data_IF_326999074705
#
_entry.id   IF_326999074705
#
_cell.length_a   1.000
_cell.length_b   1.000
_cell.length_c   1.000
_cell.angle_alpha   90.00
_cell.angle_beta   90.00
_cell.angle_gamma   90.00
#
_symmetry.space_group_name_H-M   'P 1'
#
loop_
_entity.id
_entity.type
_entity.pdbx_description
1 polymer ?
#
# COMPACT_ATOMS: atom_id res chain seq x y z
N UNK A 1 -5.12 11.52 8.47
CA UNK A 1 -5.08 10.23 8.69
C UNK A 1 -3.91 9.75 8.30
N UNK A 2 -3.37 8.80 9.21
CA UNK A 2 -2.03 8.23 8.78
C UNK A 2 -2.15 6.28 8.75
N UNK A 3 -1.41 6.08 7.93
CA UNK A 3 -1.78 4.59 7.47
C UNK A 3 -0.39 3.93 8.53
N UNK A 4 -0.08 3.26 9.09
CA UNK A 4 1.36 2.39 9.48
C UNK A 4 1.43 1.16 9.12
N UNK A 5 2.82 1.51 8.20
CA UNK A 5 3.07 0.63 7.58
C UNK A 5 3.76 -0.51 8.36
N UNK A 6 4.13 -0.86 9.66
CA UNK A 6 4.23 -1.92 10.55
C UNK A 6 3.16 -3.08 10.78
N UNK A 7 2.53 -2.17 11.31
CA UNK A 7 0.49 -2.77 11.19
C UNK A 7 0.44 -3.56 10.05
N UNK A 8 0.63 -2.81 8.20
CA UNK A 8 0.26 -3.49 6.71
C UNK A 8 1.43 -4.87 6.77
N UNK A 9 2.57 -4.28 7.42
CA UNK A 9 3.66 -5.88 7.50
C UNK A 9 2.94 -6.50 8.39
N UNK A 10 2.32 -6.89 8.94
CA UNK A 10 1.83 -7.59 10.21
C UNK A 10 0.64 -8.32 9.83
N UNK A 11 -0.41 -7.54 9.24
CA UNK A 11 -1.71 -7.75 9.33
C UNK A 11 -1.51 -9.22 7.61
N UNK A 12 -0.63 -8.83 6.96
CA UNK A 12 -1.09 -9.08 5.54
C UNK A 12 0.36 -9.26 4.88
N UNK A 13 1.70 -9.52 5.97
CA UNK A 13 2.67 -10.70 5.91
C UNK A 13 3.22 -9.68 4.62
N UNK A 14 3.22 -8.84 4.35
CA UNK A 14 3.69 -7.63 3.38
C UNK A 14 5.36 -7.10 3.97
N UNK A 15 6.39 -6.83 3.09
CA UNK A 15 7.52 -6.28 3.35
C UNK A 15 7.58 -5.12 3.83
N UNK A 16 8.06 -4.34 3.93
CA UNK A 16 8.18 -2.51 4.43
C UNK A 16 8.01 -2.26 2.63
N UNK A 17 8.91 -2.43 1.71
CA UNK A 17 8.48 -1.67 0.39
C UNK A 17 7.31 -2.25 0.00
N UNK A 18 6.30 -3.23 0.08
CA UNK A 18 5.58 -3.59 -0.18
C UNK A 18 4.05 -2.99 0.21
N UNK A 19 4.65 -2.58 1.40
CA UNK A 19 3.56 -1.98 2.77
C UNK A 19 3.11 -0.83 2.30
N UNK A 20 5.04 0.23 2.16
CA UNK A 20 4.90 1.48 1.49
C UNK A 20 4.08 1.77 -0.05
N UNK A 21 3.88 0.86 -0.86
CA UNK A 21 3.12 0.63 -2.18
C UNK A 21 1.82 0.92 -1.65
N UNK A 22 1.29 -0.28 -0.58
CA UNK A 22 -0.28 -0.66 -0.30
C UNK A 22 -0.42 1.02 0.55
N UNK A 23 -0.36 1.16 1.36
CA UNK A 23 -0.69 2.50 2.17
C UNK A 23 -0.46 3.71 0.81
N UNK A 24 0.25 3.83 -0.10
CA UNK A 24 0.33 4.91 -1.04
C UNK A 24 -1.14 4.73 -2.10
N UNK A 25 -0.98 3.30 -2.01
CA UNK A 25 -2.28 3.20 -2.92
C UNK A 25 -3.15 3.43 -2.49
N UNK A 26 -3.46 3.03 -0.91
CA UNK A 26 -4.89 3.40 -0.07
C UNK A 26 -4.95 5.47 -0.06
N UNK A 27 -3.94 5.56 0.07
CA UNK A 27 -3.83 7.35 -0.10
C UNK A 27 -4.09 7.82 -1.18
N UNK A 28 -4.86 6.99 -2.50
CA UNK A 28 -4.60 7.66 -3.83
C UNK A 28 -3.75 7.69 -4.73
N UNK A 29 -2.47 7.65 -4.36
CA UNK A 29 -1.45 7.93 -5.40
C UNK A 29 -1.37 6.58 -6.20
N UNK A 30 -0.86 7.65 -7.15
CA UNK A 30 -0.85 6.44 -8.90
C UNK A 30 0.40 5.69 -8.84
N UNK A 31 0.80 5.00 -9.06
CA UNK A 31 1.72 3.73 -9.14
C UNK A 31 3.13 4.77 -9.80
N UNK A 32 2.90 5.49 -11.20
CA UNK A 32 3.71 6.46 -11.36
C UNK A 32 4.12 7.62 -10.69
N UNK A 33 3.42 7.77 -10.06
CA UNK A 33 2.91 8.80 -9.28
C UNK A 33 4.31 8.51 -8.02
N UNK A 34 4.22 7.66 -7.31
CA UNK A 34 5.23 6.55 -6.16
C UNK A 34 6.33 6.51 -6.75
N UNK A 35 6.48 5.63 -8.31
CA UNK A 35 7.39 5.50 -8.57
C UNK A 35 8.68 6.69 -8.68
N UNK A 36 8.08 7.91 -9.31
CA UNK A 36 9.01 9.31 -9.10
C UNK A 36 9.50 10.06 -8.19
N UNK A 37 8.28 9.87 -6.83
CA UNK A 37 8.28 10.41 -5.58
C UNK A 37 9.48 9.84 -5.16
N UNK A 38 9.73 8.30 -5.44
CA UNK A 38 10.57 7.57 -4.36
C UNK A 38 12.08 6.99 -5.18
N UNK A 39 12.03 8.12 -6.47
CA UNK A 39 12.97 7.70 -7.63
C UNK A 39 13.02 6.47 -8.06
N UNK A 40 12.39 5.58 -7.81
CA UNK A 40 12.35 3.96 -8.59
C UNK A 40 11.69 4.02 -9.82
N UNK A 41 11.81 2.75 -10.32
CA UNK A 41 11.18 2.61 -11.76
C UNK A 41 9.70 2.34 -11.44
N UNK A 42 9.04 2.66 -12.87
CA UNK A 42 7.55 2.23 -12.81
C UNK A 42 7.14 1.27 -12.50
N UNK A 43 8.24 0.16 -13.27
CA UNK A 43 8.47 -1.69 -13.59
C UNK A 43 8.78 -2.00 -12.02
N UNK A 44 9.53 -1.72 -10.98
CA UNK A 44 9.46 -2.04 -9.60
C UNK A 44 8.18 -1.79 -8.72
N UNK A 45 7.60 -0.44 -8.97
CA UNK A 45 6.79 -0.69 -8.43
C UNK A 45 5.51 -1.10 -8.70
N UNK A 46 4.96 -1.60 -10.22
CA UNK A 46 4.12 -2.82 -10.16
C UNK A 46 4.79 -4.15 -10.16
N UNK A 47 5.95 -4.41 -10.23
CA UNK A 47 6.11 -5.56 -9.44
C UNK A 47 5.62 -5.66 -7.93
N UNK A 48 6.20 -4.57 -6.74
CA UNK A 48 5.77 -4.83 -5.92
C UNK A 48 4.19 -4.67 -5.66
N UNK A 49 3.49 -3.90 -6.19
CA UNK A 49 1.93 -4.07 -6.28
C UNK A 49 1.09 -5.36 -6.74
N UNK A 50 1.53 -6.15 -7.69
CA UNK A 50 1.46 -7.57 -8.13
C UNK A 50 2.06 -8.52 -6.43
N UNK A 51 2.45 -8.14 -6.12
CA UNK A 51 3.35 -9.21 -5.24
C UNK A 51 2.32 -8.46 -3.55
N UNK A 52 1.71 -7.86 -3.44
CA UNK A 52 0.78 -6.89 -2.57
C UNK A 52 -0.74 -7.93 -2.87
N UNK A 53 -1.19 -7.85 -4.12
CA UNK A 53 -2.54 -8.38 -4.79
C UNK A 53 -2.42 -9.68 -4.62
N UNK A 54 -1.23 -10.46 -4.92
CA UNK A 54 -1.28 -11.64 -4.57
C UNK A 54 -1.46 -12.20 -2.84
N UNK A 55 -0.96 -11.49 -2.43
CA UNK A 55 -0.52 -11.74 -0.42
C UNK A 55 -1.56 -11.00 -0.20
N UNK A 56 -2.53 -10.10 -0.36
CA UNK A 56 -3.54 -9.33 0.20
C UNK A 56 -5.04 -10.25 -0.50
N UNK A 57 -4.60 -11.15 -1.70
CA UNK A 57 -5.86 -11.77 -2.32
C UNK A 57 -6.89 -10.82 -2.96
N UNK A 58 -6.31 -9.60 -4.18
CA UNK A 58 -6.78 -8.84 -4.32
C UNK A 58 -6.48 -8.30 -5.28
N UNK A 59 -7.24 -7.63 -6.99
CA UNK A 59 -6.86 -8.01 -7.86
C UNK A 59 -7.05 -6.80 -8.75
N UNK A 60 -7.72 -5.18 -8.25
CA UNK A 60 -7.72 -3.97 -8.10
C UNK A 60 -7.40 -3.02 -7.18
N UNK A 61 -6.69 -2.00 -7.70
CA UNK A 61 -6.16 -0.79 -6.41
C UNK A 61 -7.59 -0.46 -5.68
N UNK A 62 -8.51 -0.07 -6.54
CA UNK A 62 -9.34 0.14 -5.37
C UNK A 62 -10.12 -0.92 -4.17
N UNK A 63 -9.79 -2.21 -4.43
CA UNK A 63 -9.99 -2.99 -3.57
C UNK A 63 -9.12 -3.40 -2.61
N UNK A 64 -7.72 -2.75 -2.82
CA UNK A 64 -5.97 -2.77 -2.10
C UNK A 64 -6.55 -1.71 -1.36
N UNK A 65 -6.95 -0.65 -1.70
CA UNK A 65 -7.57 0.96 -1.00
C UNK A 65 -8.39 0.52 0.15
N UNK A 66 -9.56 -0.18 -0.64
CA UNK A 66 -10.62 -0.43 0.43
C UNK A 66 -10.25 -1.54 1.59
N UNK A 67 -9.63 -2.31 1.75
CA UNK A 67 -8.69 -3.28 2.66
C UNK A 67 -7.95 -3.05 3.87
N UNK A 68 -7.05 -1.82 2.56
CA UNK A 68 -6.07 -0.90 3.96
C UNK A 68 -6.91 -0.03 4.78
N UNK A 69 -8.13 0.26 3.63
CA UNK A 69 -8.82 2.04 4.69
C UNK A 69 -9.61 1.54 6.08
N UNK A 70 -10.09 -0.15 6.06
CA UNK A 70 -11.13 -1.07 6.57
C UNK A 70 -10.22 -1.41 7.62
N UNK A 71 -8.51 -1.69 7.71
CA UNK A 71 -7.71 -2.38 8.77
C UNK A 71 -7.21 -1.46 9.73
N UNK A 72 -6.97 -2.02 10.66
CA UNK A 72 -6.71 -1.31 11.98
C UNK A 72 -5.38 -0.24 11.50
N UNK A 73 -4.59 -0.73 10.51
CA UNK A 73 -3.41 0.07 10.27
C UNK A 73 -3.68 1.16 10.17
N UNK A 74 -5.17 2.29 9.94
CA UNK A 74 -5.23 2.95 9.57
C UNK A 74 -5.63 3.27 10.73
N UNK A 75 -4.36 4.64 11.01
CA UNK A 75 -4.58 5.35 12.20
C UNK A 75 -5.27 6.90 12.39
N UNK A 76 -6.63 7.43 12.73
CA UNK A 76 -6.78 8.49 12.76
C UNK A 76 -6.41 9.62 14.08
N UNK A 77 -5.72 10.19 13.29
CA UNK A 77 -5.25 11.34 14.35
C UNK A 77 -6.46 12.09 14.80
N UNK A 78 -6.90 11.81 16.25
CA UNK A 78 -7.88 12.62 16.74
C UNK A 78 -6.69 13.69 17.17
N UNK A 79 -7.74 14.99 17.20
CA UNK A 79 -7.40 15.97 17.42
C UNK A 79 -7.61 16.61 19.24
#
# INVERSE_FOLDING_TARGET
MAIDNGQLMRLFALTDSEARVAADIALGLDPQVIARRDGRSAHTVRAQLKAVFTKMRCNRQNQLAAMVLQSPAVKWLDS
#
